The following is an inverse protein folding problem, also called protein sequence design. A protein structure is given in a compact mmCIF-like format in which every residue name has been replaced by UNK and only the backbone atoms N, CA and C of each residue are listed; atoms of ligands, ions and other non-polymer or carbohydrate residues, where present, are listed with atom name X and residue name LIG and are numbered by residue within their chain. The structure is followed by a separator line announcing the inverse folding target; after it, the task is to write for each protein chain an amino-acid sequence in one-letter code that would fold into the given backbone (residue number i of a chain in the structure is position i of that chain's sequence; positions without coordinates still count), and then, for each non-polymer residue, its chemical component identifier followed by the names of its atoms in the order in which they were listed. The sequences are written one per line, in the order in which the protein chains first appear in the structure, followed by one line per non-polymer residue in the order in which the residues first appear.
data_IF_416591747401
#
_entry.id   IF_416591747401
#
_cell.length_a   1.000
_cell.length_b   1.000
_cell.length_c   1.000
_cell.angle_alpha   90.00
_cell.angle_beta   90.00
_cell.angle_gamma   90.00
#
_symmetry.space_group_name_H-M   'P 1'
#
loop_
_entity.id
_entity.type
_entity.pdbx_description
1 polymer ?
#
# COMPACT_ATOMS: atom_id res chain seq x y z
N UNK A 1 -9.10 2.66 16.97
CA UNK A 1 -8.58 3.16 15.62
C UNK A 1 -9.44 3.24 14.32
N UNK A 2 -9.22 3.60 13.38
CA UNK A 2 -10.06 3.40 12.37
C UNK A 2 -9.55 2.06 11.03
N UNK A 3 -10.62 1.76 10.60
CA UNK A 3 -10.52 0.58 9.68
C UNK A 3 -9.25 1.02 8.46
N UNK A 4 -8.74 0.79 7.68
CA UNK A 4 -7.89 1.42 6.60
C UNK A 4 -7.03 -0.13 5.75
N UNK A 5 -6.75 0.22 4.63
CA UNK A 5 -5.70 -0.84 3.58
C UNK A 5 -4.11 0.10 4.25
N UNK A 6 -3.51 -0.85 4.14
CA UNK A 6 -1.85 -0.70 4.30
C UNK A 6 -1.60 0.33 3.82
N UNK A 7 -0.81 1.72 4.47
CA UNK A 7 -0.03 2.40 3.74
C UNK A 7 0.05 3.62 4.31
N UNK A 8 0.86 4.48 3.64
CA UNK A 8 1.55 5.44 4.80
C UNK A 8 1.77 6.74 3.98
N UNK A 9 2.82 7.80 4.42
CA UNK A 9 3.13 9.18 3.39
C UNK A 9 4.44 8.20 2.34
N UNK A 10 4.20 9.10 1.51
CA UNK A 10 5.48 9.20 0.55
C UNK A 10 7.31 9.15 0.93
N UNK A 11 7.94 8.32 1.15
CA UNK A 11 9.47 8.83 1.43
C UNK A 11 10.04 9.38 0.69
N UNK A 12 10.82 10.08 0.71
CA UNK A 12 12.17 10.46 0.17
C UNK A 12 13.03 9.76 -0.50
N UNK A 13 12.83 8.38 -0.01
CA UNK A 13 13.81 7.40 -0.62
C UNK A 13 12.80 6.30 -1.09
N UNK A 14 11.02 6.54 -1.66
CA UNK A 14 10.23 5.69 -2.22
C UNK A 14 10.57 5.89 -3.79
N UNK A 15 10.92 5.25 -4.39
CA UNK A 15 11.25 5.29 -6.51
C UNK A 15 9.79 5.75 -6.65
N UNK A 16 8.54 5.58 -6.06
CA UNK A 16 7.71 6.02 -6.25
C UNK A 16 6.46 5.37 -5.43
N UNK A 17 5.29 6.45 -5.54
CA UNK A 17 3.66 5.75 -4.74
C UNK A 17 3.63 4.47 -4.63
N UNK A 18 4.11 3.61 -5.69
CA UNK A 18 3.82 1.89 -5.38
C UNK A 18 5.32 1.69 -4.85
N UNK A 19 5.81 2.37 -4.76
CA UNK A 19 7.00 1.95 -3.94
C UNK A 19 6.54 1.80 -2.51
N UNK A 20 6.22 3.26 -2.53
CA UNK A 20 5.50 3.78 -0.82
C UNK A 20 4.25 2.86 -0.53
N UNK A 21 3.47 2.22 -1.18
CA UNK A 21 2.54 1.10 -0.71
C UNK A 21 2.93 -0.18 -0.67
N UNK A 22 3.93 -0.37 -1.16
CA UNK A 22 4.77 -2.08 -0.82
C UNK A 22 5.45 -1.75 0.12
N UNK A 23 6.23 -0.98 0.77
CA UNK A 23 6.85 -0.82 1.48
C UNK A 23 5.89 -0.77 3.20
N UNK A 24 4.94 0.43 3.00
CA UNK A 24 3.82 0.56 3.79
C UNK A 24 3.29 -1.39 4.18
N UNK A 25 2.59 -1.85 3.32
CA UNK A 25 2.34 -3.09 3.08
C UNK A 25 3.67 -3.99 3.79
N UNK A 26 4.81 -4.44 3.91
CA UNK A 26 5.44 -4.78 4.22
C UNK A 26 5.53 -4.21 5.72
N UNK A 27 6.00 -3.26 6.17
CA UNK A 27 6.05 -2.40 7.84
C UNK A 27 4.43 -3.50 8.23
N UNK A 28 3.70 -2.42 7.99
CA UNK A 28 2.31 -2.85 8.78
C UNK A 28 1.58 -3.95 8.91
N UNK A 29 1.83 -5.43 7.70
CA UNK A 29 1.27 -6.21 7.55
C UNK A 29 1.67 -7.72 7.31
N UNK A 30 3.50 -7.21 6.66
CA UNK A 30 4.08 -8.01 7.01
C UNK A 30 3.81 -8.94 5.49
N UNK A 31 3.65 -8.21 4.40
CA UNK A 31 3.40 -8.81 2.96
C UNK A 31 4.96 -8.07 2.27
N UNK A 32 5.18 -8.64 2.11
CA UNK A 32 6.82 -9.25 1.19
C UNK A 32 6.42 -8.07 -0.11
N UNK A 33 7.30 -7.23 -0.78
CA UNK A 33 6.94 -6.45 -1.96
C UNK A 33 6.97 -7.58 -3.04
N UNK A 34 7.99 -8.55 -3.44
CA UNK A 34 7.98 -9.54 -3.98
C UNK A 34 7.29 -10.77 -4.25
N UNK A 35 5.77 -10.49 -2.89
CA UNK A 35 4.70 -11.30 -3.30
C UNK A 35 3.69 -10.70 -3.99
N UNK A 36 3.55 -9.64 -4.30
CA UNK A 36 2.60 -8.54 -4.27
C UNK A 36 2.69 -8.80 -6.37
N UNK A 37 1.93 -9.00 -6.76
CA UNK A 37 1.70 -8.53 -8.70
C UNK A 37 0.76 -7.31 -8.37
N UNK A 38 1.49 -6.06 -8.69
CA UNK A 38 0.49 -5.04 -9.06
C UNK A 38 -0.08 -5.05 -10.06
N UNK A 39 -1.20 -4.56 -10.33
CA UNK A 39 -2.18 -4.59 -11.49
C UNK A 39 -1.83 -3.15 -12.20
N UNK A 40 -2.12 -2.26 -10.90
CA UNK A 40 -2.72 -0.68 -11.62
C UNK A 40 -2.68 -0.20 -10.34
N UNK A 41 -2.45 1.35 -10.56
CA UNK A 41 -2.68 2.82 -10.01
C UNK A 41 -3.91 3.08 -10.14
N UNK A 42 -5.10 3.44 -9.11
CA UNK A 42 -6.28 4.10 -9.04
C UNK A 42 -6.17 5.90 -9.24
N UNK A 43 -7.16 6.34 -10.00
CA UNK A 43 -7.05 8.12 -9.45
C UNK A 43 -7.10 8.30 -7.96
N UNK A 44 -6.31 9.15 -7.67
CA UNK A 44 -6.15 9.65 -6.35
C UNK A 44 -7.53 10.38 -5.67
N UNK A 45 -7.77 10.07 -4.98
CA UNK A 45 -8.95 9.88 -4.01
C UNK A 45 -8.51 11.40 -2.82
N UNK A 46 -9.43 12.03 -2.23
CA UNK A 46 -9.47 13.17 -1.55
C UNK A 46 -10.03 12.35 0.08
N UNK A 47 -9.12 12.01 1.07
CA UNK A 47 -9.30 11.68 2.40
C UNK A 47 -10.08 12.39 3.36
N UNK A 48 -10.74 11.94 4.24
CA UNK A 48 -11.77 12.63 5.18
C UNK A 48 -11.07 13.90 5.95
N UNK A 49 -9.24 13.91 6.04
CA UNK A 49 -9.09 14.62 6.73
C UNK A 49 -8.27 15.45 5.93
N UNK A 50 -8.11 15.71 4.51
CA UNK A 50 -8.19 16.57 3.46
C UNK A 50 -6.26 15.92 2.73
N UNK A 51 -5.93 14.69 2.67
CA UNK A 51 -4.93 13.99 2.41
C UNK A 51 -5.28 13.73 1.04
N UNK A 52 -4.36 13.68 0.09
CA UNK A 52 -4.66 13.13 -1.74
C UNK A 52 -4.21 11.98 -1.33
N UNK A 53 -4.67 10.40 -1.73
CA UNK A 53 -4.43 9.09 -1.34
C UNK A 53 -4.21 8.49 -2.61
N UNK A 54 -3.55 8.37 -3.13
CA UNK A 54 -2.89 6.74 -4.37
C UNK A 54 -3.39 5.81 -4.14
N UNK A 55 -4.18 5.32 -4.25
CA UNK A 55 -4.79 3.90 -3.99
C UNK A 55 -3.55 3.04 -5.17
N UNK A 56 -3.16 2.16 -4.98
CA UNK A 56 -2.22 1.04 -5.86
C UNK A 56 -2.91 -0.18 -5.21
N UNK A 57 -3.66 -1.36 -6.46
CA UNK A 57 -3.94 -2.03 -6.61
C UNK A 57 -3.18 -3.25 -7.03
N UNK A 58 -2.96 -4.41 -5.51
CA UNK A 58 -1.91 -5.55 -6.15
C UNK A 58 -2.63 -7.15 -6.04
N UNK A 59 -2.18 -7.90 -6.25
CA UNK A 59 -2.79 -9.77 -6.02
C UNK A 59 -1.66 -10.37 -5.19
N UNK A 60 -2.06 -10.82 -4.09
CA UNK A 60 -1.05 -11.64 -3.64
C UNK A 60 -2.00 -13.05 -3.68
N UNK A 61 -0.54 -14.16 -3.23
CA UNK A 61 -1.18 -15.58 -3.44
C UNK A 61 -2.08 -15.98 -1.99
N UNK A 62 -3.06 -16.57 -2.54
CA UNK A 62 -4.46 -16.69 -1.68
C UNK A 62 -4.15 -17.07 -0.31
N UNK A 63 -2.67 -18.05 0.22
CA UNK A 63 -2.10 -18.38 1.21
C UNK A 63 -1.17 -17.78 1.91
N UNK A 64 -1.08 -16.50 1.16
CA UNK A 64 0.54 -15.54 2.03
C UNK A 64 0.27 -15.57 3.43
N UNK A 65 0.66 -15.62 4.48
CA UNK A 65 0.36 -15.48 5.85
C UNK A 65 0.53 -13.60 5.94
N UNK A 66 0.37 -13.04 6.23
CA UNK A 66 0.04 -11.83 6.72
C UNK A 66 0.20 -11.34 8.28
N UNK A 67 0.63 -10.24 8.74
CA UNK A 67 0.12 -10.02 9.98
C UNK A 67 -0.99 -8.77 10.36
N UNK A 68 -1.49 -8.63 10.85
CA UNK A 68 -2.78 -7.06 11.32
C UNK A 68 -3.14 -6.82 12.74
#
# INVERSE_FOLDING_TARGET
GQVAFPGGAVDDTDASVIAAALREAEEEVAIPPSAVEVIGVLPPVDSVTGYQVTPVVGIIPPDLPYRA
#
